data_IF_979220122869
#
_entry.id   IF_979220122869
#
_cell.length_a   1.000
_cell.length_b   1.000
_cell.length_c   1.000
_cell.angle_alpha   90.00
_cell.angle_beta   90.00
_cell.angle_gamma   90.00
#
_symmetry.space_group_name_H-M   'P 1'
#
loop_
_entity.id
_entity.type
_entity.pdbx_description
1 polymer ?
#
# COMPACT_ATOMS: atom_id res chain seq x y z
N UNK A 1 7.29 -28.76 23.66
CA UNK A 1 8.03 -27.99 22.54
C UNK A 1 7.42 -27.48 21.32
N UNK A 2 6.35 -27.74 20.75
CA UNK A 2 5.63 -27.07 19.80
C UNK A 2 5.38 -25.45 20.57
N UNK A 3 4.87 -25.62 21.55
CA UNK A 3 4.12 -23.83 22.28
C UNK A 3 5.23 -23.17 22.58
N UNK A 4 6.99 -24.11 23.02
CA UNK A 4 7.67 -23.07 23.24
C UNK A 4 8.51 -22.74 21.97
N UNK A 5 8.74 -23.35 20.74
CA UNK A 5 9.00 -22.99 19.92
C UNK A 5 8.30 -21.81 19.06
N UNK A 6 6.79 -21.84 19.50
CA UNK A 6 5.69 -21.19 18.97
C UNK A 6 6.14 -19.82 19.57
N UNK A 7 6.21 -19.51 20.62
CA UNK A 7 6.53 -18.32 21.60
C UNK A 7 7.33 -17.88 21.49
N UNK A 8 8.67 -18.68 20.57
CA UNK A 8 10.08 -17.99 20.22
C UNK A 8 9.93 -16.93 19.38
N UNK A 9 9.14 -17.72 18.15
CA UNK A 9 8.41 -17.46 16.90
C UNK A 9 7.58 -16.12 17.19
N UNK A 10 7.06 -15.78 17.76
CA UNK A 10 5.83 -15.09 18.19
C UNK A 10 6.82 -13.68 18.85
N UNK A 11 7.83 -14.17 19.69
CA UNK A 11 8.60 -12.93 20.10
C UNK A 11 9.67 -12.01 19.50
N UNK A 12 10.51 -12.99 18.38
CA UNK A 12 11.38 -12.77 17.53
C UNK A 12 10.66 -11.86 15.96
N UNK A 13 9.51 -12.70 15.95
CA UNK A 13 8.71 -12.25 14.40
C UNK A 13 8.41 -10.62 14.31
N UNK A 14 8.03 -10.16 15.29
CA UNK A 14 7.36 -8.57 15.25
C UNK A 14 9.03 -7.96 14.90
N UNK A 15 10.40 -8.12 15.19
CA UNK A 15 11.61 -7.66 14.79
C UNK A 15 11.77 -8.27 13.94
N UNK A 16 12.01 -9.13 12.95
CA UNK A 16 11.95 -9.51 11.90
C UNK A 16 11.20 -8.79 10.90
N UNK A 17 9.70 -8.79 11.47
CA UNK A 17 8.95 -8.60 10.38
C UNK A 17 9.25 -6.40 9.99
N UNK A 18 9.44 -6.10 11.47
CA UNK A 18 9.47 -4.62 11.50
C UNK A 18 10.85 -3.91 10.55
N UNK A 19 12.37 -5.22 10.84
CA UNK A 19 13.07 -4.41 10.07
C UNK A 19 13.16 -4.87 8.21
N UNK A 20 11.96 -5.76 8.00
CA UNK A 20 11.25 -6.41 6.61
C UNK A 20 10.44 -5.31 6.24
N UNK A 21 10.04 -4.66 6.87
CA UNK A 21 8.75 -3.69 6.38
C UNK A 21 9.64 -2.20 6.26
N UNK A 22 10.67 -2.01 7.28
CA UNK A 22 11.74 -1.11 7.27
C UNK A 22 12.09 -1.29 5.53
N UNK A 23 13.07 -2.14 5.32
CA UNK A 23 13.48 -2.82 4.24
C UNK A 23 12.99 -2.48 2.84
N UNK A 24 11.90 -2.69 2.71
CA UNK A 24 10.92 -2.30 1.47
C UNK A 24 10.34 -1.10 1.31
N UNK A 25 10.52 -0.79 2.49
CA UNK A 25 9.51 1.27 2.35
C UNK A 25 10.69 1.53 1.81
N UNK A 26 11.58 1.69 2.78
CA UNK A 26 13.16 2.13 2.12
C UNK A 26 13.65 1.71 0.83
N UNK A 27 13.70 0.48 0.45
CA UNK A 27 13.57 0.22 -1.30
C UNK A 27 12.93 1.14 -1.84
N UNK A 28 11.45 1.26 -1.18
CA UNK A 28 10.62 2.02 -3.08
C UNK A 28 11.04 3.71 -2.18
N UNK A 29 11.38 4.02 -1.36
CA UNK A 29 11.78 5.31 -1.00
C UNK A 29 13.34 5.51 -2.01
N UNK A 30 13.64 4.58 -1.69
CA UNK A 30 15.61 4.91 -2.59
C UNK A 30 15.52 5.09 -3.85
N UNK A 31 14.20 3.93 -4.85
CA UNK A 31 14.72 4.25 -6.11
C UNK A 31 13.64 5.21 -6.65
N UNK A 32 12.40 6.11 -5.71
CA UNK A 32 12.23 6.93 -5.69
C UNK A 32 12.82 8.33 -5.47
N UNK A 33 13.77 8.17 -4.58
CA UNK A 33 15.21 9.38 -4.63
C UNK A 33 15.81 9.27 -6.01
N UNK A 34 16.65 7.60 -6.46
CA UNK A 34 16.91 8.16 -7.59
C UNK A 34 16.52 8.05 -8.84
N UNK A 35 15.40 7.81 -8.91
CA UNK A 35 14.29 8.26 -10.38
C UNK A 35 14.46 9.81 -9.98
N UNK A 36 14.22 10.92 -8.62
CA UNK A 36 13.99 11.80 -8.87
C UNK A 36 15.63 12.79 -9.14
N UNK A 37 16.60 12.11 -8.65
CA UNK A 37 18.45 12.58 -9.12
C UNK A 37 18.28 12.65 -10.74
N UNK A 38 17.76 11.69 -11.51
CA UNK A 38 17.89 11.71 -12.67
C UNK A 38 17.26 12.65 -13.19
N UNK A 39 16.15 13.20 -12.94
CA UNK A 39 15.44 14.03 -13.13
C UNK A 39 15.80 15.86 -13.01
N UNK A 40 16.69 15.86 -12.56
CA UNK A 40 17.95 17.09 -12.19
C UNK A 40 16.88 18.13 -11.44
N UNK A 41 15.92 17.99 -10.71
CA UNK A 41 15.07 18.67 -9.62
C UNK A 41 15.46 18.32 -8.45
N UNK A 42 15.96 19.73 -7.59
CA UNK A 42 17.11 19.21 -6.42
C UNK A 42 15.55 19.45 -5.10
N UNK A 43 14.53 20.23 -6.10
CA UNK A 43 13.37 20.73 -4.92
C UNK A 43 12.55 19.15 -4.69
N UNK A 44 12.44 18.06 -5.68
CA UNK A 44 11.89 17.18 -5.74
C UNK A 44 12.44 16.00 -4.59
N UNK A 45 13.82 16.04 -4.76
CA UNK A 45 15.02 15.48 -4.26
C UNK A 45 14.92 15.86 -2.34
N UNK A 46 14.73 16.88 -2.02
CA UNK A 46 14.81 17.22 -0.88
C UNK A 46 12.89 17.14 -0.37
N UNK A 47 12.12 16.84 -1.06
CA UNK A 47 10.94 16.77 -0.34
C UNK A 47 10.93 15.32 -0.31
N UNK A 48 11.55 14.30 -0.96
CA UNK A 48 11.09 12.48 -0.97
C UNK A 48 12.31 12.37 0.20
N UNK A 49 13.57 12.83 0.41
CA UNK A 49 14.27 12.57 1.32
C UNK A 49 13.37 13.00 3.01
N UNK A 50 13.32 14.22 2.69
CA UNK A 50 12.31 14.70 3.92
C UNK A 50 10.97 13.68 4.56
N UNK A 51 10.28 13.85 3.46
CA UNK A 51 8.69 12.68 3.36
C UNK A 51 9.75 11.00 4.59
N UNK A 52 10.54 10.92 3.51
CA UNK A 52 11.22 9.56 4.11
C UNK A 52 11.65 9.54 5.62
N UNK A 53 12.24 10.74 5.92
CA UNK A 53 12.86 10.85 7.50
C UNK A 53 11.31 10.50 8.18
N UNK A 54 10.10 11.50 7.85
CA UNK A 54 8.75 11.30 8.58
C UNK A 54 8.62 10.07 8.45
N UNK A 55 8.81 9.22 7.38
CA UNK A 55 8.18 7.67 7.27
C UNK A 55 8.82 7.09 8.64
N UNK A 56 9.67 7.04 8.68
CA UNK A 56 10.79 6.21 9.77
C UNK A 56 10.35 6.57 10.82
N UNK A 57 9.94 7.88 11.24
CA UNK A 57 9.12 8.59 12.46
C UNK A 57 8.31 8.15 12.92
N UNK A 58 7.28 7.93 11.69
CA UNK A 58 5.83 7.38 11.89
C UNK A 58 5.78 6.31 12.25
N UNK A 59 6.69 4.86 11.61
CA UNK A 59 6.98 4.08 11.81
C UNK A 59 7.16 3.29 13.24
N UNK A 60 7.91 3.91 13.69
CA UNK A 60 8.22 3.84 15.17
C UNK A 60 7.04 3.34 16.12
N UNK A 61 6.09 4.38 15.63
CA UNK A 61 4.60 4.38 16.74
C UNK A 61 4.42 3.42 16.63
N UNK A 62 3.74 2.71 15.33
CA UNK A 62 2.95 1.54 14.83
C UNK A 62 3.90 0.36 15.21
N UNK A 63 5.47 0.36 15.01
CA UNK A 63 6.32 -0.86 15.72
C UNK A 63 5.74 -1.23 17.51
N UNK A 64 5.95 0.18 18.13
CA UNK A 64 4.74 0.58 19.74
C UNK A 64 3.77 -0.21 20.03
N UNK A 65 2.66 0.18 19.48
CA UNK A 65 1.22 0.04 19.24
C UNK A 65 1.11 -1.77 18.76
N UNK A 66 1.90 -2.02 18.38
CA UNK A 66 1.91 -4.18 17.55
C UNK A 66 2.33 -4.50 19.13
N UNK A 67 3.78 -3.98 19.62
CA UNK A 67 3.89 -4.74 20.74
C UNK A 67 2.74 -4.83 22.25
N UNK A 68 1.81 -3.57 21.82
CA UNK A 68 1.37 -3.77 22.87
C UNK A 68 -0.25 -4.93 22.55
N UNK A 69 -0.55 -4.96 21.63
CA UNK A 69 -1.10 -5.90 20.91
C UNK A 69 -1.22 -7.52 21.66
N UNK A 70 -1.76 -7.59 22.45
CA UNK A 70 -2.11 -8.72 23.29
C UNK A 70 -2.76 -9.89 22.14
N UNK A 71 -1.70 -10.99 21.31
CA UNK A 71 -1.87 -11.33 20.52
C UNK A 71 -2.72 -12.80 21.54
N UNK A 72 -3.48 -12.99 20.77
CA UNK A 72 -4.16 -14.59 21.32
C UNK A 72 -3.90 -15.46 20.40
N UNK A 73 -4.32 -17.04 21.16
CA UNK A 73 -3.89 -18.25 20.33
C UNK A 73 -4.82 -18.56 19.54
N UNK A 74 -5.98 -18.17 19.17
CA UNK A 74 -7.25 -18.24 18.45
C UNK A 74 -6.88 -17.57 16.94
N UNK A 75 -6.17 -16.54 16.47
CA UNK A 75 -5.71 -15.83 15.69
C UNK A 75 -5.06 -16.28 14.60
N UNK A 76 -4.23 -17.23 14.84
CA UNK A 76 -3.88 -18.09 13.99
C UNK A 76 -4.08 -19.85 14.04
N UNK A 77 -5.58 -20.17 14.39
CA UNK A 77 -5.68 -21.47 13.84
C UNK A 77 -5.47 -21.95 12.51
N UNK A 78 -4.77 -22.52 12.05
CA UNK A 78 -3.97 -23.28 10.69
C UNK A 78 -5.50 -23.52 9.72
N UNK A 79 -6.48 -23.76 9.89
CA UNK A 79 -7.67 -23.89 8.99
C UNK A 79 -7.81 -22.55 8.34
N UNK A 80 -7.73 -21.39 9.13
CA UNK A 80 -7.83 -19.95 8.74
C UNK A 80 -6.72 -19.78 7.87
N UNK A 81 -5.37 -19.75 8.22
CA UNK A 81 -4.06 -19.75 7.14
C UNK A 81 -4.47 -20.12 6.61
N UNK A 82 -4.64 -21.11 6.22
CA UNK A 82 -4.94 -22.27 5.04
C UNK A 82 -5.95 -21.83 3.86
N UNK A 83 -6.96 -20.87 3.97
CA UNK A 83 -8.39 -20.53 3.88
C UNK A 83 -8.08 -19.13 3.40
N UNK A 84 -7.32 -18.46 4.15
CA UNK A 84 -6.50 -17.23 3.59
C UNK A 84 -5.26 -17.03 2.56
N UNK A 85 -4.79 -18.10 2.47
CA UNK A 85 -3.67 -18.53 1.85
C UNK A 85 -4.26 -18.48 0.35
N UNK A 86 -5.37 -19.57 0.30
CA UNK A 86 -5.92 -20.11 -1.19
C UNK A 86 -6.61 -19.09 -1.60
N UNK A 87 -7.56 -17.87 -0.97
CA UNK A 87 -7.77 -16.95 -1.40
C UNK A 87 -7.03 -15.90 -2.41
N UNK A 88 -6.04 -15.76 -1.26
CA UNK A 88 -4.73 -14.92 -1.78
C UNK A 88 -4.78 -15.24 -3.57
N UNK A 89 -3.65 -17.25 -3.22
CA UNK A 89 -3.44 -17.44 -4.40
C UNK A 89 -4.56 -17.35 -5.54
N UNK A 90 -5.55 -17.74 -4.94
CA UNK A 90 -6.49 -17.37 -6.55
C UNK A 90 -6.86 -16.31 -7.02
N UNK A 91 -7.26 -15.20 -6.16
CA UNK A 91 -7.19 -13.88 -6.76
C UNK A 91 -5.91 -13.43 -7.44
N UNK A 92 -4.74 -13.56 -7.00
CA UNK A 92 -3.54 -12.66 -7.70
C UNK A 92 -3.78 -14.04 -9.46
N UNK A 93 -3.86 -15.47 -9.25
CA UNK A 93 -4.49 -16.02 -10.59
C UNK A 93 -5.28 -15.58 -11.55
N UNK A 94 -6.44 -15.51 -10.83
CA UNK A 94 -7.74 -15.18 -11.82
C UNK A 94 -7.29 -13.88 -12.36
N UNK A 95 -6.58 -13.02 -11.40
CA UNK A 95 -6.49 -11.23 -11.61
C UNK A 95 -5.36 -11.12 -12.49
N UNK A 96 -4.51 -12.24 -12.85
CA UNK A 96 -3.46 -12.36 -13.82
C UNK A 96 -3.63 -12.77 -15.15
N UNK A 97 -4.86 -13.95 -14.77
CA UNK A 97 -5.72 -14.43 -16.10
C UNK A 97 -6.63 -13.31 -16.78
N UNK A 98 -6.93 -12.99 -16.19
CA UNK A 98 -8.10 -11.41 -16.90
C UNK A 98 -6.88 -10.38 -17.48
N UNK A 99 -6.25 -10.16 -16.77
CA UNK A 99 -5.12 -9.18 -17.33
C UNK A 99 -4.86 -9.86 -19.14
N UNK A 100 -3.81 -11.63 -18.56
CA UNK A 100 -3.36 -11.54 -20.17
C UNK A 100 -4.21 -12.47 -21.09
N UNK A 101 -5.47 -12.51 -20.83
CA UNK A 101 -6.23 -13.30 -21.79
C UNK A 101 -7.08 -11.81 -22.56
N UNK A 102 -7.53 -11.29 -21.86
CA UNK A 102 -8.36 -9.89 -21.83
C UNK A 102 -8.18 -8.63 -22.64
N UNK A 103 -6.57 -8.95 -22.07
CA UNK A 103 -5.75 -7.25 -22.28
C UNK A 103 -6.30 -6.35 -22.11
N UNK A 104 -6.78 -6.13 -20.52
CA UNK A 104 -7.40 -5.21 -19.91
C UNK A 104 -6.25 -4.67 -18.72
N UNK A 105 -6.75 -3.51 -18.41
CA UNK A 105 -5.86 -2.75 -17.80
C UNK A 105 -5.70 -3.63 -16.11
N UNK A 106 -4.74 -3.46 -15.34
CA UNK A 106 -4.34 -4.32 -14.17
C UNK A 106 -5.59 -3.63 -13.05
N UNK A 107 -5.47 -2.64 -13.22
CA UNK A 107 -6.52 -1.70 -12.43
C UNK A 107 -7.93 -2.41 -12.15
N UNK A 108 -8.62 -2.60 -13.38
CA UNK A 108 -9.99 -2.99 -13.82
C UNK A 108 -9.85 -4.30 -13.16
N UNK A 109 -8.79 -5.34 -13.79
CA UNK A 109 -9.24 -6.61 -13.51
C UNK A 109 -8.79 -7.12 -11.63
N UNK A 110 -8.17 -6.24 -11.16
CA UNK A 110 -8.21 -6.08 -9.64
C UNK A 110 -9.36 -5.53 -9.07
N UNK A 111 -9.70 -4.83 -9.51
CA UNK A 111 -11.05 -4.22 -8.98
C UNK A 111 -12.44 -5.52 -9.30
N UNK A 112 -12.12 -6.02 -10.19
CA UNK A 112 -13.31 -6.78 -10.67
C UNK A 112 -13.11 -8.13 -9.75
N UNK A 113 -11.94 -8.68 -10.15
CA UNK A 113 -11.34 -9.74 -9.20
C UNK A 113 -12.00 -9.71 -7.69
N UNK A 114 -11.33 -8.72 -7.13
CA UNK A 114 -11.76 -8.30 -5.87
C UNK A 114 -12.80 -8.15 -5.30
N UNK A 115 -14.22 -6.89 -6.05
CA UNK A 115 -15.20 -7.06 -5.83
C UNK A 115 -16.15 -8.51 -5.85
N UNK A 116 -15.95 -9.39 -7.17
CA UNK A 116 -16.49 -10.50 -6.87
C UNK A 116 -16.20 -11.24 -5.99
N UNK A 117 -14.91 -11.61 -5.48
CA UNK A 117 -14.49 -12.33 -4.28
C UNK A 117 -14.72 -11.23 -3.05
N UNK A 118 -14.96 -10.44 -2.97
CA UNK A 118 -15.97 -9.76 -1.70
C UNK A 118 -17.02 -9.59 -1.71
N UNK A 119 -17.99 -9.99 -2.79
CA UNK A 119 -19.56 -11.00 -2.37
C UNK A 119 -19.51 -11.74 -2.60
N UNK A 120 -18.57 -12.92 -2.99
CA UNK A 120 -18.65 -14.61 -2.50
C UNK A 120 -18.17 -15.04 -0.87
N UNK A 121 -16.92 -14.08 -1.02
CA UNK A 121 -16.55 -14.38 0.28
C UNK A 121 -16.08 -13.73 1.33
N UNK A 122 -17.22 -12.83 1.93
CA UNK A 122 -17.47 -11.82 2.32
C UNK A 122 -16.58 -11.46 3.66
N UNK A 123 -16.19 -13.13 4.31
CA UNK A 123 -15.46 -13.16 5.44
C UNK A 123 -13.69 -13.16 5.32
N UNK A 124 -13.44 -13.17 3.83
CA UNK A 124 -11.77 -13.04 3.20
C UNK A 124 -11.87 -11.85 2.50
N UNK A 125 -12.54 -10.62 2.91
CA UNK A 125 -12.30 -9.23 1.94
C UNK A 125 -11.07 -8.79 2.01
N UNK A 126 -9.96 -8.52 2.48
CA UNK A 126 -8.69 -8.28 3.24
C UNK A 126 -8.06 -8.82 2.02
N UNK A 127 -8.07 -10.74 2.59
CA UNK A 127 -7.55 -11.42 1.59
C UNK A 127 -7.81 -11.48 0.27
N UNK A 128 -8.74 -11.28 -0.14
CA UNK A 128 -9.57 -10.82 -1.21
C UNK A 128 -8.49 -9.85 -2.46
N UNK A 129 -8.51 -8.66 -2.14
CA UNK A 129 -8.23 -7.72 -2.09
C UNK A 129 -6.67 -7.60 -1.99
N UNK A 130 -5.55 -8.26 -1.16
CA UNK A 130 -4.43 -8.41 -1.06
C UNK A 130 -3.94 -9.29 -2.35
N UNK A 131 -4.72 -10.19 -2.39
CA UNK A 131 -4.35 -11.12 -3.93
C UNK A 131 -4.58 -10.35 -5.15
N UNK A 132 -6.15 -9.89 -5.15
CA UNK A 132 -6.19 -8.89 -6.27
C UNK A 132 -5.15 -7.79 -6.90
N UNK A 133 -4.43 -7.21 -5.61
CA UNK A 133 -3.32 -6.18 -5.92
C UNK A 133 -2.08 -7.06 -6.17
N UNK A 134 -1.85 -8.34 -6.18
CA UNK A 134 -1.01 -9.50 -6.11
C UNK A 134 -0.87 -9.72 -7.80
N UNK A 135 -2.30 -9.79 -8.11
CA UNK A 135 -1.96 -9.69 -9.57
C UNK A 135 -1.60 -9.23 -10.46
N UNK A 136 -1.75 -7.80 -10.49
CA UNK A 136 -1.40 -6.37 -11.24
C UNK A 136 0.30 -6.79 -11.58
N UNK A 137 0.37 -7.95 -11.56
CA UNK A 137 1.82 -8.18 -12.15
C UNK A 137 1.92 -7.63 -14.16
N UNK A 138 2.67 -7.02 -14.42
CA UNK A 138 2.70 -6.43 -15.65
C UNK A 138 3.41 -7.42 -16.47
N UNK A 139 2.94 -6.86 -17.92
CA UNK A 139 3.13 -7.57 -19.15
C UNK A 139 4.44 -8.74 -19.21
N UNK A 140 5.48 -8.17 -19.09
CA UNK A 140 6.79 -8.34 -19.52
C UNK A 140 7.13 -9.48 -18.33
N UNK A 141 6.47 -9.27 -17.07
CA UNK A 141 6.64 -10.64 -16.05
C UNK A 141 5.87 -11.65 -16.25
N UNK A 142 4.82 -11.28 -16.84
CA UNK A 142 3.42 -12.06 -17.20
C UNK A 142 3.44 -12.92 -17.84
N UNK A 143 4.90 -13.51 -18.54
CA UNK A 143 4.43 -14.69 -19.78
C UNK A 143 4.61 -16.20 -19.62
N UNK A 144 4.72 -15.89 -18.10
CA UNK A 144 3.83 -17.55 -17.56
C UNK A 144 3.63 -17.55 -16.31
N UNK A 145 2.14 -18.13 -16.10
CA UNK A 145 1.20 -18.57 -15.28
C UNK A 145 1.90 -18.93 -13.94
N UNK A 146 3.01 -19.62 -14.03
CA UNK A 146 3.94 -20.04 -12.91
C UNK A 146 4.39 -18.71 -12.17
N UNK A 147 4.62 -17.54 -12.70
CA UNK A 147 5.55 -16.86 -12.10
C UNK A 147 4.21 -15.94 -10.87
N UNK A 148 3.30 -15.90 -11.86
CA UNK A 148 1.39 -15.65 -10.66
C UNK A 148 1.36 -16.44 -9.91
N UNK A 149 1.52 -17.85 -10.00
CA UNK A 149 1.41 -18.91 -9.07
C UNK A 149 2.34 -18.25 -7.63
N UNK A 150 3.71 -18.63 -8.07
CA UNK A 150 4.35 -17.94 -7.25
C UNK A 150 4.79 -16.67 -6.38
N UNK A 151 3.60 -15.92 -7.16
CA UNK A 151 3.56 -14.37 -6.41
C UNK A 151 2.44 -14.44 -5.21
N UNK A 152 1.75 -15.61 -5.85
CA UNK A 152 0.40 -15.62 -5.11
C UNK A 152 0.86 -16.38 -3.76
N UNK A 153 1.77 -17.64 -3.78
CA UNK A 153 2.18 -18.41 -2.34
C UNK A 153 3.09 -17.11 -1.94
N UNK A 154 3.82 -16.67 -2.55
CA UNK A 154 4.65 -15.35 -1.29
C UNK A 154 3.38 -14.45 -1.17
N UNK A 155 2.78 -13.97 -1.54
CA UNK A 155 1.71 -13.01 -1.05
C UNK A 155 1.40 -13.43 0.27
N UNK A 156 0.25 -14.63 0.03
CA UNK A 156 0.09 -15.71 0.74
C UNK A 156 1.47 -15.54 2.47
N UNK A 157 2.18 -16.26 2.06
CA UNK A 157 3.24 -15.90 3.02
C UNK A 157 3.58 -14.52 3.90
N UNK A 158 3.78 -13.84 2.90
CA UNK A 158 4.19 -12.12 3.23
C UNK A 158 2.93 -11.95 4.33
N UNK A 159 1.40 -12.11 3.69
CA UNK A 159 0.40 -11.61 4.24
C UNK A 159 0.04 -12.46 5.28
N UNK A 160 0.29 -13.79 5.94
CA UNK A 160 0.16 -14.63 7.31
C UNK A 160 1.06 -13.84 8.30
N UNK A 161 2.32 -13.36 8.03
CA UNK A 161 3.59 -13.19 8.77
C UNK A 161 2.84 -11.60 9.52
N UNK A 162 2.54 -10.75 8.48
CA UNK A 162 2.11 -9.43 8.62
C UNK A 162 0.68 -9.43 9.37
N UNK A 163 0.27 -10.25 9.20
CA UNK A 163 -1.79 -10.39 9.68
C UNK A 163 -1.59 -9.39 10.62
N UNK A 164 -0.92 -9.27 11.85
CA UNK A 164 -1.27 -8.29 12.92
C UNK A 164 -0.34 -6.60 12.58
N UNK A 165 -0.22 -6.42 11.44
CA UNK A 165 0.65 -4.89 11.23
C UNK A 165 -0.48 -4.19 10.50
N UNK A 166 -0.05 -3.14 10.55
CA UNK A 166 -0.51 -2.05 9.47
C UNK A 166 -2.47 -2.23 9.31
N UNK A 167 -2.65 -2.76 10.24
CA UNK A 167 -4.18 -2.93 11.05
C UNK A 167 -5.10 -1.31 10.71
N UNK A 168 -6.26 -0.64 9.92
CA UNK A 168 -6.80 0.22 9.39
C UNK A 168 -6.04 0.89 8.70
N UNK A 169 -4.81 0.81 8.03
CA UNK A 169 -4.20 1.57 7.30
C UNK A 169 -4.42 1.23 6.01
N UNK A 170 -4.85 2.50 5.25
CA UNK A 170 -5.22 2.70 3.83
C UNK A 170 -3.46 1.95 3.16
N UNK A 171 -3.48 0.96 2.09
CA UNK A 171 -2.59 0.68 1.86
C UNK A 171 -1.78 -0.68 2.43
N UNK A 172 -1.72 -1.03 3.41
CA UNK A 172 -1.77 -2.71 4.04
C UNK A 172 -2.09 -3.47 3.26
N UNK A 173 -3.34 -3.74 2.45
CA UNK A 173 -3.44 -5.03 1.45
C UNK A 173 -2.65 -5.03 0.37
N UNK A 174 -2.08 -3.39 -0.28
CA UNK A 174 -1.20 -3.36 -0.96
C UNK A 174 0.03 -3.68 -1.36
N UNK A 175 0.69 -3.17 -0.20
CA UNK A 175 2.06 -3.11 0.90
C UNK A 175 2.84 -4.39 0.68
N UNK A 176 1.88 -5.40 1.12
CA UNK A 176 1.57 -6.86 1.48
C UNK A 176 2.61 -7.81 -0.01
N UNK A 177 1.78 -7.56 -1.15
CA UNK A 177 2.18 -8.16 -2.27
C UNK A 177 2.98 -7.60 -3.03
N UNK A 178 3.32 -6.11 -2.64
CA UNK A 178 4.03 -5.36 -3.39
C UNK A 178 5.75 -6.37 -2.90
N UNK A 179 5.42 -6.10 -1.49
CA UNK A 179 6.92 -6.80 -0.89
C UNK A 179 6.95 -8.52 -1.37
N UNK A 180 6.11 -8.84 -1.56
CA UNK A 180 6.13 -9.91 -2.14
C UNK A 180 6.50 -10.13 -3.68
N UNK A 181 5.69 -9.64 -4.42
CA UNK A 181 6.39 -9.50 -5.59
C UNK A 181 8.25 -9.21 -5.66
N UNK A 182 8.20 -8.24 -5.19
CA UNK A 182 9.79 -8.11 -4.85
C UNK A 182 10.70 -8.88 -4.81
N UNK A 183 10.17 -9.47 -3.33
CA UNK A 183 11.05 -10.32 -3.25
C UNK A 183 11.08 -11.72 -4.26
N UNK A 184 9.72 -12.41 -4.70
CA UNK A 184 9.99 -12.91 -5.90
C UNK A 184 10.84 -12.83 -7.24
N UNK A 185 10.58 -11.14 -7.71
CA UNK A 185 11.07 -10.67 -9.15
C UNK A 185 12.96 -10.97 -8.68
N UNK A 186 12.96 -10.19 -7.80
CA UNK A 186 14.76 -9.95 -7.46
C UNK A 186 15.33 -10.98 -6.95
N UNK A 187 14.77 -11.54 -5.92
CA UNK A 187 15.59 -12.95 -5.30
C UNK A 187 15.35 -13.70 -6.02
N UNK A 188 14.44 -14.41 -6.40
CA UNK A 188 14.02 -15.55 -6.79
C UNK A 188 14.67 -15.74 -8.73
N UNK A 189 14.13 -14.87 -9.12
CA UNK A 189 14.02 -14.72 -10.59
C UNK A 189 14.83 -13.74 -11.61
N UNK A 190 15.94 -13.13 -10.18
CA UNK A 190 16.86 -12.14 -11.02
C UNK A 190 16.31 -10.65 -11.85
N UNK A 191 15.48 -10.83 -12.11
CA UNK A 191 14.66 -9.51 -13.18
C UNK A 191 14.85 -8.36 -12.29
N UNK A 192 15.20 -7.55 -13.20
CA UNK A 192 14.53 -6.03 -12.84
C UNK A 192 13.72 -5.49 -13.05
N UNK A 193 13.01 -4.73 -12.35
CA UNK A 193 12.27 -4.26 -13.14
C UNK A 193 12.02 -3.00 -14.17
N UNK A 194 11.00 -2.79 -15.04
CA UNK A 194 11.03 -1.80 -16.04
C UNK A 194 10.48 -0.54 -15.12
N UNK A 195 10.86 0.73 -16.45
CA UNK A 195 10.61 1.77 -15.94
C UNK A 195 9.62 2.01 -17.09
N UNK A 196 8.80 2.74 -16.67
CA UNK A 196 7.31 3.29 -17.88
C UNK A 196 7.47 5.04 -17.88
N UNK A 197 6.88 5.79 -18.94
CA UNK A 197 7.33 6.93 -19.40
C UNK A 197 6.70 8.12 -17.82
N UNK A 198 7.22 9.01 -17.53
CA UNK A 198 6.76 9.73 -16.61
C UNK A 198 5.46 10.33 -16.73
N UNK A 199 4.57 10.53 -16.07
CA UNK A 199 3.52 11.45 -16.31
C UNK A 199 3.83 12.77 -16.65
N UNK A 200 2.83 13.10 -18.07
CA UNK A 200 2.86 14.46 -18.92
C UNK A 200 1.96 15.64 -18.12
N UNK A 201 2.61 16.67 -18.57
CA UNK A 201 2.70 17.67 -17.42
C UNK A 201 1.36 18.27 -17.52
N UNK A 202 0.30 18.23 -18.25
CA UNK A 202 -1.26 17.94 -18.39
C UNK A 202 -2.19 17.37 -17.39
N UNK A 203 -1.14 16.62 -17.39
CA UNK A 203 -2.30 15.21 -16.38
C UNK A 203 -2.25 15.08 -15.08
N UNK A 204 -1.01 16.33 -14.40
CA UNK A 204 -0.15 16.25 -12.97
C UNK A 204 -2.08 16.96 -12.22
N UNK A 205 -2.72 18.09 -12.81
CA UNK A 205 -3.47 18.32 -12.03
C UNK A 205 -4.88 17.84 -11.95
N UNK A 206 -5.26 17.30 -12.91
CA UNK A 206 -6.26 16.31 -12.86
C UNK A 206 -6.09 15.34 -12.54
N UNK A 207 -4.60 14.25 -12.13
CA UNK A 207 -4.38 13.13 -11.09
C UNK A 207 -4.62 13.44 -10.06
N UNK A 208 -4.16 14.69 -9.47
CA UNK A 208 -4.18 15.32 -8.36
C UNK A 208 -5.68 15.43 -7.65
N UNK A 209 -6.44 15.98 -8.16
CA UNK A 209 -7.75 16.51 -8.16
C UNK A 209 -8.21 14.88 -7.81
N UNK A 210 -8.24 14.08 -9.16
CA UNK A 210 -8.48 12.86 -8.91
C UNK A 210 -8.38 11.83 -7.51
N UNK A 211 -7.43 11.96 -7.36
CA UNK A 211 -6.53 11.82 -6.46
C UNK A 211 -7.63 11.57 -4.91
N UNK A 212 -7.65 13.14 -5.18
CA UNK A 212 -8.59 13.54 -3.61
C UNK A 212 -9.84 12.99 -3.72
N UNK A 213 -10.06 13.64 -4.49
CA UNK A 213 -12.07 13.58 -4.54
C UNK A 213 -12.29 11.38 -4.68
N UNK A 214 -11.75 10.77 -4.88
CA UNK A 214 -11.77 9.27 -4.89
C UNK A 214 -11.41 8.70 -3.27
N UNK A 215 -10.24 9.49 -2.85
CA UNK A 215 -9.67 9.22 -1.14
C UNK A 215 -10.80 9.10 0.05
N UNK A 216 -11.81 10.41 -0.04
CA UNK A 216 -12.85 11.21 -0.07
C UNK A 216 -14.25 10.37 -0.21
N UNK A 217 -14.42 10.36 -1.16
CA UNK A 217 -15.41 9.51 -1.94
C UNK A 217 -15.77 8.29 -0.91
N UNK A 218 -14.27 7.28 -1.52
CA UNK A 218 -13.82 5.80 -0.93
C UNK A 218 -13.97 5.59 0.72
N UNK A 219 -13.53 7.20 1.49
CA UNK A 219 -13.77 6.89 2.94
C UNK A 219 -15.15 7.49 3.30
N UNK A 220 -15.51 8.21 2.48
CA UNK A 220 -17.08 8.40 2.90
C UNK A 220 -18.61 7.20 2.87
N UNK A 221 -17.70 6.86 2.35
CA UNK A 221 -18.67 5.65 1.51
C UNK A 221 -18.71 4.73 3.09
N UNK A 222 -17.55 4.17 3.25
CA UNK A 222 -17.16 3.31 4.71
C UNK A 222 -17.43 3.58 5.98
N UNK A 223 -17.26 4.58 5.93
CA UNK A 223 -17.32 5.52 7.07
C UNK A 223 -19.22 5.94 7.70
N UNK A 224 -19.88 5.79 6.65
CA UNK A 224 -21.08 5.60 6.80
C UNK A 224 -21.90 4.76 6.78
N UNK A 225 -21.17 3.61 6.90
CA UNK A 225 -21.44 2.13 6.52
C UNK A 225 -22.34 1.52 5.34
N UNK A 226 -22.07 2.56 4.10
CA UNK A 226 -22.84 1.99 2.86
C UNK A 226 -22.15 0.80 2.74
N UNK A 227 -21.17 0.70 2.35
CA UNK A 227 -20.65 -0.27 2.13
C UNK A 227 -18.93 -0.73 3.03
N UNK A 228 -18.35 -1.89 2.81
CA UNK A 228 -17.14 -1.98 3.93
C UNK A 228 -16.24 -1.57 3.34
N UNK A 229 -15.13 -1.45 3.65
CA UNK A 229 -13.70 -0.45 3.60
C UNK A 229 -13.23 -0.99 2.27
N UNK A 230 -13.21 -2.90 1.59
CA UNK A 230 -12.89 -3.48 0.56
C UNK A 230 -14.01 -3.11 -0.31
N UNK A 231 -14.84 -2.98 -0.09
CA UNK A 231 -16.52 -3.19 -1.22
C UNK A 231 -16.13 -1.52 -2.08
N UNK A 232 -16.15 -0.25 -0.81
CA UNK A 232 -16.12 0.79 -1.12
C UNK A 232 -15.05 1.30 -1.92
N UNK A 233 -13.76 0.73 -1.63
CA UNK A 233 -12.77 1.03 -2.54
C UNK A 233 -12.62 0.41 -3.87
N UNK A 234 -13.04 -0.80 -4.29
CA UNK A 234 -12.60 -1.58 -5.17
C UNK A 234 -14.03 -1.60 -5.76
N UNK A 235 -15.31 -0.99 -5.64
CA UNK A 235 -16.58 -0.63 -6.17
C UNK A 235 -16.45 0.69 -6.92
N UNK A 236 -15.84 1.59 -6.64
CA UNK A 236 -15.64 2.97 -6.58
C UNK A 236 -14.46 2.74 -8.23
N UNK A 237 -13.40 1.79 -7.19
CA UNK A 237 -12.49 1.67 -8.74
C UNK A 237 -12.86 1.31 -9.77
N UNK A 238 -13.40 -0.05 -9.86
CA UNK A 238 -14.02 -0.42 -10.74
C UNK A 238 -14.83 0.24 -11.86
N UNK A 239 -15.60 0.95 -11.11
CA UNK A 239 -16.95 2.44 -11.98
C UNK A 239 -15.72 2.92 -11.96
N UNK A 240 -15.22 3.82 -12.02
CA UNK A 240 -14.36 4.85 -12.45
C UNK A 240 -13.41 4.22 -13.68
N UNK A 241 -12.63 3.30 -13.32
CA UNK A 241 -11.97 2.50 -14.67
C UNK A 241 -12.89 2.17 -15.65
N UNK A 242 -14.36 2.12 -15.43
CA UNK A 242 -14.90 1.87 -16.70
C UNK A 242 -15.64 3.54 -17.32
N UNK A 243 -15.22 4.38 -16.64
CA UNK A 243 -15.44 5.43 -16.93
C UNK A 243 -14.21 6.28 -17.98
N UNK A 244 -13.64 6.03 -16.47
CA UNK A 244 -12.45 6.83 -17.56
C UNK A 244 -11.45 5.98 -19.05
N UNK A 245 -10.98 6.78 -20.14
CA UNK A 245 -10.79 6.23 -21.24
C UNK A 245 -9.61 5.60 -20.81
N UNK A 246 -8.85 4.47 -21.46
CA UNK A 246 -7.96 3.70 -21.67
C UNK A 246 -6.44 4.51 -21.76
N UNK A 247 -6.10 5.64 -22.46
CA UNK A 247 -5.51 6.63 -22.73
C UNK A 247 -5.26 7.86 -21.44
N UNK A 248 -5.84 7.50 -20.48
CA UNK A 248 -5.95 8.46 -19.04
C UNK A 248 -5.23 7.39 -17.81
N UNK A 249 -4.27 6.34 -18.47
CA UNK A 249 -3.52 5.58 -17.60
C UNK A 249 -3.00 6.34 -15.98
N UNK A 250 -2.53 7.68 -16.13
CA UNK A 250 -1.69 8.16 -15.14
C UNK A 250 -3.42 8.74 -14.24
N UNK A 251 -4.09 9.06 -14.63
CA UNK A 251 -5.16 9.52 -13.56
C UNK A 251 -5.97 8.37 -12.90
N UNK A 252 -6.20 7.43 -14.11
CA UNK A 252 -6.48 5.87 -13.46
C UNK A 252 -5.75 5.47 -12.29
N UNK A 253 -4.45 5.55 -12.58
CA UNK A 253 -3.52 5.29 -11.30
C UNK A 253 -3.51 5.89 -10.05
N UNK A 254 -4.02 7.55 -10.45
CA UNK A 254 -4.31 8.16 -9.72
C UNK A 254 -5.73 8.12 -8.60
N UNK A 255 -6.38 7.79 -9.51
CA UNK A 255 -7.56 7.28 -8.81
C UNK A 255 -7.68 6.02 -7.75
N UNK A 256 -7.07 4.70 -8.47
CA UNK A 256 -6.97 4.15 -7.41
C UNK A 256 -5.90 3.87 -6.64
N UNK A 257 -4.78 4.93 -6.50
CA UNK A 257 -3.97 5.43 -4.98
C UNK A 257 -5.31 5.85 -4.46
N UNK A 258 -6.08 6.82 -5.09
CA UNK A 258 -7.03 7.81 -4.07
C UNK A 258 -7.89 6.64 -3.24
N UNK A 259 -8.35 5.68 -4.08
CA UNK A 259 -9.24 4.68 -3.47
C UNK A 259 -8.29 3.89 -2.27
N UNK A 260 -7.55 4.14 -2.19
CA UNK A 260 -6.60 3.09 -1.46
C UNK A 260 -6.18 3.63 0.08
N UNK A 261 -5.60 5.22 -0.56
CA UNK A 261 -6.02 6.09 0.59
C UNK A 261 -7.70 6.21 1.48
N UNK A 262 -7.86 6.47 1.09
CA UNK A 262 -9.46 6.18 1.62
C UNK A 262 -10.07 5.25 2.18
N UNK A 263 -9.29 3.72 2.42
CA UNK A 263 -9.26 2.91 3.29
C UNK A 263 -8.85 2.92 4.46
N UNK A 264 -8.68 3.96 4.30
CA UNK A 264 -7.97 4.17 6.07
C UNK A 264 -8.78 4.36 6.78
N UNK A 265 -8.85 3.36 8.45
CA UNK A 265 -10.24 3.54 8.84
C UNK A 265 -9.92 4.92 9.99
N UNK A 266 -11.39 5.26 10.55
CA UNK A 266 -11.27 6.29 11.28
C UNK A 266 -10.83 6.25 12.53
N UNK A 267 -10.02 5.37 13.16
CA UNK A 267 -9.62 5.16 13.80
C UNK A 267 -8.09 5.64 13.96
N UNK A 268 -7.90 5.60 13.24
CA UNK A 268 -6.16 5.58 12.20
C UNK A 268 -5.87 6.95 12.07
N UNK A 269 -7.49 8.27 11.81
CA UNK A 269 -7.54 9.35 11.57
C UNK A 269 -7.17 10.37 12.51
N UNK A 270 -7.11 11.35 12.54
CA UNK A 270 -7.38 12.70 13.47
C UNK A 270 -8.47 13.63 12.60
N UNK A 271 -9.44 13.32 11.46
CA UNK A 271 -10.11 13.63 11.24
C UNK A 271 -10.20 13.58 9.77
N UNK A 272 -10.72 14.61 9.14
CA UNK A 272 -11.01 15.00 7.54
C UNK A 272 -9.56 15.47 7.33
N UNK A 273 -9.12 16.76 7.31
CA UNK A 273 -7.82 16.75 8.00
C UNK A 273 -6.67 16.37 7.17
N UNK A 274 -6.22 15.55 8.40
CA UNK A 274 -5.55 14.29 8.11
C UNK A 274 -5.95 13.42 7.28
N UNK A 275 -6.53 13.09 6.55
CA UNK A 275 -6.83 12.22 5.42
C UNK A 275 -5.97 13.54 4.17
N UNK A 276 -6.65 14.51 4.38
CA UNK A 276 -5.83 15.67 3.02
C UNK A 276 -4.76 15.39 3.49
N UNK A 277 -3.89 15.59 4.16
CA UNK A 277 -2.68 15.62 4.72
C UNK A 277 -1.89 14.56 3.99
N UNK A 278 -2.42 13.37 4.00
CA UNK A 278 -1.86 11.71 3.56
C UNK A 278 -2.18 11.60 2.19
N UNK A 279 -3.49 12.57 1.45
CA UNK A 279 -3.64 12.30 -0.05
C UNK A 279 -2.14 13.58 -0.92
N UNK A 280 -2.19 14.62 -0.04
CA UNK A 280 -1.02 15.94 -0.40
C UNK A 280 0.62 14.89 -0.44
N UNK A 281 0.82 14.23 0.62
CA UNK A 281 1.96 13.41 0.57
C UNK A 281 1.90 12.03 -0.08
N UNK A 282 0.99 11.44 -0.49
CA UNK A 282 0.52 10.29 -1.51
C UNK A 282 1.12 10.86 -2.70
N UNK A 283 0.09 12.28 -3.30
CA UNK A 283 0.47 12.73 -4.90
C UNK A 283 2.35 12.87 -4.86
N UNK A 284 2.93 13.66 -3.60
CA UNK A 284 3.91 14.11 -3.92
C UNK A 284 4.77 13.15 -4.05
N UNK A 285 4.58 12.13 -4.02
CA UNK A 285 5.36 10.46 -3.60
C UNK A 285 4.95 10.05 -5.10
N UNK A 286 3.61 10.15 -5.44
CA UNK A 286 2.94 9.04 -6.79
C UNK A 286 3.89 9.60 -8.13
N UNK A 287 4.15 11.51 -7.82
CA UNK A 287 4.76 11.61 -9.25
C UNK A 287 6.09 11.41 -9.35
N UNK A 288 7.08 11.14 -8.53
CA UNK A 288 8.34 10.74 -8.74
C UNK A 288 8.31 9.37 -8.60
N UNK A 289 7.51 8.49 -8.47
CA UNK A 289 7.54 7.30 -8.53
C UNK A 289 6.55 6.69 -9.45
N UNK A 290 5.96 7.40 -10.55
CA UNK A 290 5.26 6.75 -11.24
C UNK A 290 5.97 5.67 -11.89
N UNK A 291 6.70 5.94 -12.75
CA UNK A 291 7.48 5.51 -14.04
C UNK A 291 8.44 4.52 -13.43
N UNK A 292 8.72 4.57 -11.77
CA UNK A 292 9.78 3.07 -11.33
C UNK A 292 8.96 2.21 -11.41
N UNK A 293 9.25 0.67 -10.96
CA UNK A 293 9.33 -0.30 -10.33
C UNK A 293 7.66 -0.30 -11.48
N UNK A 294 7.91 -0.62 -12.31
CA UNK A 294 6.35 -0.65 -13.44
C UNK A 294 5.85 -1.64 -13.18
N UNK A 295 4.49 -2.49 -13.68
CA UNK A 295 4.39 -3.91 -13.44
C UNK A 295 4.55 -4.62 -11.71
N UNK A 296 4.98 -4.13 -11.11
CA UNK A 296 5.36 -4.46 -9.48
C UNK A 296 3.94 -4.65 -9.08
N UNK A 297 2.93 -5.85 -8.65
CA UNK A 297 2.12 -5.88 -7.93
C UNK A 297 1.70 -5.45 -6.30
N UNK A 298 0.72 -4.15 -6.66
CA UNK A 298 0.74 -3.61 -5.32
C UNK A 298 1.65 -2.52 -4.57
N UNK A 299 2.35 -2.05 -5.98
CA UNK A 299 3.27 -0.79 -5.59
C UNK A 299 2.75 0.53 -5.11
N UNK A 300 1.33 0.69 -5.64
CA UNK A 300 0.31 1.64 -5.30
C UNK A 300 -0.15 1.45 -3.66
N UNK A 301 -0.48 0.53 -3.11
CA UNK A 301 -0.27 0.32 -2.05
C UNK A 301 1.01 0.38 -0.82
N UNK A 302 1.81 0.42 -1.40
CA UNK A 302 3.52 0.69 -0.83
C UNK A 302 3.22 2.26 -0.64
N UNK A 303 3.37 2.69 -1.50
CA UNK A 303 3.01 4.10 -1.87
C UNK A 303 2.24 4.91 -1.04
N UNK A 304 0.76 4.45 -0.99
CA UNK A 304 -0.33 4.82 0.10
C UNK A 304 -0.26 5.06 1.79
N UNK A 305 0.56 3.64 1.96
CA UNK A 305 1.28 3.03 3.29
C UNK A 305 2.61 3.93 4.10
N UNK A 306 3.12 4.31 2.94
CA UNK A 306 4.83 5.20 3.22
C UNK A 306 4.00 7.17 3.21
N UNK A 307 2.74 6.86 2.71
CA UNK A 307 2.57 8.56 2.45
C UNK A 307 1.28 8.48 3.91
N UNK A 308 1.22 7.78 4.64
CA UNK A 308 0.39 7.50 5.99
C UNK A 308 1.44 7.77 6.66
N UNK A 309 2.47 7.13 7.02
CA UNK A 309 3.50 6.38 8.06
C UNK A 309 4.28 8.17 7.84
N UNK A 310 4.35 8.92 6.38
CA UNK A 310 5.44 10.24 6.57
C UNK A 310 4.62 11.41 7.15
N UNK A 311 2.70 11.13 7.09
CA UNK A 311 1.85 11.97 7.33
C UNK A 311 1.78 11.83 9.20
N UNK A 312 2.00 10.83 9.84
CA UNK A 312 1.99 10.86 11.20
C UNK A 312 3.40 11.46 11.92
N UNK A 313 4.96 10.65 11.13
CA UNK A 313 6.15 11.45 11.31
C UNK A 313 6.12 12.96 11.37
N UNK A 314 5.21 13.45 10.19
CA UNK A 314 5.25 14.83 10.05
C UNK A 314 4.57 15.81 11.39
N UNK A 315 3.66 15.28 11.84
CA UNK A 315 2.71 15.44 12.93
C UNK A 315 3.33 15.28 13.92
N UNK A 316 4.81 14.67 14.16
CA UNK A 316 5.38 14.43 15.15
C UNK A 316 6.83 15.16 15.49
N UNK A 317 7.18 15.83 14.50
CA UNK A 317 8.03 16.72 14.26
C UNK A 317 7.43 17.98 14.04
N UNK A 318 6.32 18.38 13.70
CA UNK A 318 5.59 19.38 14.13
C UNK A 318 5.33 19.44 15.87
N UNK A 319 4.81 18.89 16.29
CA UNK A 319 4.81 18.65 18.16
C UNK A 319 6.04 18.98 18.84
N UNK A 320 7.55 18.72 17.97
CA UNK A 320 8.73 18.75 18.67
C UNK A 320 8.71 20.02 18.49
N UNK A 321 9.08 20.59 17.33
CA UNK A 321 9.35 21.81 17.11
C UNK A 321 8.16 23.11 18.20
N UNK A 322 7.18 23.00 17.74
CA UNK A 322 6.14 23.75 18.93
C UNK A 322 6.55 23.49 20.29
N UNK A 323 6.98 22.49 20.65
CA UNK A 323 7.38 22.12 22.30
C UNK A 323 8.80 23.10 22.45
N UNK A 324 9.97 22.80 21.70
CA UNK A 324 10.82 23.44 21.28
C UNK A 324 10.64 25.22 21.63
N UNK A 325 9.76 25.64 20.68
CA UNK A 325 9.32 27.26 20.36
C UNK A 325 8.90 27.43 21.80
N UNK A 326 8.22 26.85 22.16
CA UNK A 326 7.45 27.36 23.73
C UNK A 326 8.49 27.42 24.60
N UNK A 327 9.45 26.43 24.84
CA UNK A 327 10.37 26.57 25.65
C UNK A 327 11.11 27.83 25.65
N UNK A 328 11.55 28.02 24.27
CA UNK A 328 12.24 29.00 24.06
C UNK A 328 12.00 30.34 24.24
N UNK A 329 10.45 30.56 24.15
CA UNK A 329 9.62 31.88 24.62
C UNK A 329 9.67 32.10 26.37
N UNK A 330 9.55 31.25 26.58
CA UNK A 330 9.57 30.74 28.04
C UNK A 330 11.33 31.39 28.75
N UNK A 331 12.12 30.61 28.14
CA UNK A 331 13.77 31.42 28.54
C UNK A 331 13.95 32.95 28.11
N UNK A 332 13.34 33.38 26.73
CA UNK A 332 13.43 34.77 26.60
C UNK A 332 12.14 35.86 27.24
N UNK A 333 11.68 35.18 28.23
CA UNK A 333 10.54 35.79 28.53
C UNK A 333 10.85 36.36 30.29
N UNK A 334 12.29 35.38 30.41
CA UNK A 334 12.94 35.74 32.04
C UNK A 334 14.03 37.03 31.26
#
# INVERSE_FOLDING_TARGET
MREALFYKITRVTPYLISAASLIFAAQFLFETIQSSLFNTNALWIGIVIFLSLCTIIGLRDEFKFVRQLKLSHTDFLFSDLVKSMLVIIGNVMLTHLIVSYFQTTTIFAASLVCVLSAYTIPNHQPEAYSGSCGGMIGAYLSSHWSIALLVGIMTGIVYILFKPYFLGVGGRGGSLPYTATILTIRLILDVTPESSTPIHSDLIAPAFVTLIAVAFLTYLLHKNNILSVVKAAMVVSLVLTLLIPLNYYSITTAMFAGTIVGMTLEERLDGYLHLLVICLICFLLFVPSFHILDGIGGKLGMLCLVSYYSSNGLKIVIQYFQHLLTKLTEILSI
#
